data_IF_684432621420
#
_entry.id   IF_684432621420
#
_cell.length_a   1.000
_cell.length_b   1.000
_cell.length_c   1.000
_cell.angle_alpha   90.00
_cell.angle_beta   90.00
_cell.angle_gamma   90.00
#
_symmetry.space_group_name_H-M   'P 1'
#
loop_
_entity.id
_entity.type
_entity.pdbx_description
1 polymer ?
#
# COMPACT_ATOMS: atom_id res chain seq x y z
N UNK A 1 -14.08 1.60 4.56
CA UNK A 1 -12.94 0.13 4.42
C UNK A 1 -12.75 -0.20 3.09
N UNK A 2 -13.65 -0.59 2.45
CA UNK A 2 -13.45 -1.54 1.27
C UNK A 2 -12.49 -0.16 0.01
N UNK A 3 -13.71 0.79 0.16
CA UNK A 3 -13.67 1.94 -0.31
C UNK A 3 -11.76 2.77 -0.55
N UNK A 4 -11.23 2.75 1.19
CA UNK A 4 -10.03 3.27 1.46
C UNK A 4 -8.91 2.53 0.81
N UNK A 5 -9.54 0.87 0.80
CA UNK A 5 -8.15 -0.10 0.36
C UNK A 5 -8.33 -0.14 -0.80
N UNK A 6 -9.64 0.31 -1.74
CA UNK A 6 -9.74 0.20 -3.26
C UNK A 6 -8.65 1.96 -3.43
N UNK A 7 -8.65 3.08 -2.85
CA UNK A 7 -8.05 4.12 -2.95
C UNK A 7 -6.52 3.77 -2.56
N UNK A 8 -6.39 2.71 -1.72
CA UNK A 8 -4.93 2.80 -1.64
C UNK A 8 -4.15 1.77 -2.80
N UNK A 9 -5.00 0.52 -3.62
CA UNK A 9 -4.79 0.42 -4.25
C UNK A 9 -4.31 0.79 -5.67
N UNK A 10 -5.26 1.87 -5.99
CA UNK A 10 -4.99 2.86 -7.10
C UNK A 10 -3.85 3.90 -6.69
N UNK A 11 -3.66 4.64 -5.62
CA UNK A 11 -2.31 5.18 -5.35
C UNK A 11 -1.28 4.09 -5.55
N UNK A 12 -1.15 3.04 -5.16
CA UNK A 12 -0.14 2.27 -5.44
C UNK A 12 -0.09 2.12 -6.89
N UNK A 13 -0.80 1.35 -7.67
CA UNK A 13 -0.13 1.12 -9.37
C UNK A 13 -0.30 2.66 -9.96
N UNK A 14 -0.93 4.15 -9.47
CA UNK A 14 -0.58 5.19 -9.71
C UNK A 14 0.89 5.49 -9.67
N UNK A 15 1.44 5.43 -8.36
CA UNK A 15 3.09 5.24 -7.96
C UNK A 15 4.06 4.81 -8.31
N UNK A 16 3.42 3.15 -8.62
CA UNK A 16 4.44 2.25 -9.69
C UNK A 16 4.81 3.11 -10.78
N UNK A 17 4.08 3.66 -11.58
CA UNK A 17 4.32 4.38 -13.03
C UNK A 17 4.84 5.84 -12.62
N UNK A 18 4.32 6.29 -11.82
CA UNK A 18 4.60 7.66 -10.98
C UNK A 18 5.43 7.54 -10.32
N UNK A 19 7.05 7.35 -9.71
CA UNK A 19 7.78 7.04 -8.87
C UNK A 19 7.94 8.53 -7.86
N UNK A 20 7.71 9.56 -8.33
CA UNK A 20 8.03 11.23 -7.63
C UNK A 20 6.19 11.56 -6.74
N UNK A 21 5.70 10.63 -7.12
CA UNK A 21 4.58 11.00 -6.13
C UNK A 21 4.88 10.92 -4.75
N UNK A 22 3.98 12.28 -4.00
CA UNK A 22 4.28 11.50 -2.28
C UNK A 22 2.55 10.92 -1.50
N UNK A 23 1.69 10.60 -2.46
CA UNK A 23 0.50 9.80 -2.15
C UNK A 23 0.43 8.51 -1.15
N UNK A 24 1.17 7.99 -1.50
CA UNK A 24 1.76 6.79 -0.51
C UNK A 24 1.90 6.95 0.77
N UNK A 25 2.39 8.31 0.95
CA UNK A 25 2.37 8.76 2.43
C UNK A 25 1.27 8.90 3.02
N UNK A 26 0.25 9.48 2.87
CA UNK A 26 -1.22 10.30 2.79
C UNK A 26 -1.68 8.99 3.17
N UNK A 27 -1.61 8.09 2.07
CA UNK A 27 -2.07 6.13 2.26
C UNK A 27 -1.79 6.03 3.30
N UNK A 28 -0.92 6.05 4.10
CA UNK A 28 -0.09 5.11 4.79
C UNK A 28 -1.50 5.87 6.24
N UNK A 29 -1.12 7.17 6.52
CA UNK A 29 -1.47 7.85 7.45
C UNK A 29 -2.96 7.51 7.04
N UNK A 30 -4.04 7.54 6.00
CA UNK A 30 -5.08 7.14 6.12
C UNK A 30 -5.75 5.64 6.79
N UNK A 31 -4.76 4.71 6.54
CA UNK A 31 -5.16 3.38 7.01
C UNK A 31 -4.77 3.18 8.26
N UNK A 32 -3.40 3.94 8.93
CA UNK A 32 -2.96 3.77 10.32
C UNK A 32 -4.18 4.61 11.33
N UNK A 33 -5.38 5.51 10.72
CA UNK A 33 -5.99 5.98 11.13
C UNK A 33 -7.64 4.98 11.04
N UNK A 34 -7.87 4.38 9.76
CA UNK A 34 -8.78 3.52 9.88
C UNK A 34 -7.99 2.02 10.79
N UNK A 35 -6.68 1.07 10.97
CA UNK A 35 -6.71 0.09 11.60
C UNK A 35 -7.34 0.15 12.87
N UNK A 36 -7.44 1.77 13.79
CA UNK A 36 -7.90 1.30 15.06
C UNK A 36 -9.28 1.67 15.15
N UNK A 37 -10.26 0.87 14.45
CA UNK A 37 -11.28 0.94 14.45
C UNK A 37 -11.58 -0.51 13.13
N UNK A 38 -10.64 -1.18 13.08
CA UNK A 38 -11.21 -2.41 12.13
C UNK A 38 -10.97 -3.45 13.44
N UNK A 39 -11.14 -3.80 14.70
CA UNK A 39 -11.60 -5.11 15.17
C UNK A 39 -10.73 -6.11 14.91
N UNK A 40 -11.28 -7.03 14.64
CA UNK A 40 -10.73 -8.14 14.22
C UNK A 40 -9.67 -8.26 12.60
N UNK A 41 -9.82 -7.48 12.30
CA UNK A 41 -9.11 -7.21 11.22
C UNK A 41 -7.67 -6.01 11.12
N UNK A 42 -7.78 -5.99 12.48
CA UNK A 42 -6.40 -4.97 12.61
C UNK A 42 -5.24 -5.95 12.18
N UNK A 43 -5.19 -7.27 12.00
CA UNK A 43 -3.57 -8.00 11.81
C UNK A 43 -3.58 -7.46 10.50
N UNK A 44 -4.85 -7.74 10.05
CA UNK A 44 -4.63 -7.64 8.34
C UNK A 44 -4.41 -6.37 7.45
N UNK A 45 -4.97 -4.92 8.58
CA UNK A 45 -4.55 -4.12 7.99
C UNK A 45 -3.30 -3.33 8.18
N UNK A 46 -2.83 -4.03 9.43
CA UNK A 46 -1.07 -4.07 10.03
C UNK A 46 0.12 -4.71 9.06
N UNK A 47 -0.54 -5.55 8.42
CA UNK A 47 0.36 -6.17 6.87
C UNK A 47 -0.13 -5.61 5.64
N UNK A 48 -1.02 -4.87 5.79
CA UNK A 48 -1.63 -4.07 4.46
C UNK A 48 -0.71 -2.68 4.41
N UNK A 49 -0.53 -2.05 5.53
CA UNK A 49 0.05 -0.69 6.05
C UNK A 49 1.92 -0.84 6.16
N UNK A 50 2.05 -2.39 6.32
CA UNK A 50 3.69 -2.53 6.40
C UNK A 50 4.15 -2.69 5.13
N UNK A 51 3.22 -3.11 3.86
CA UNK A 51 3.96 -3.46 2.64
C UNK A 51 3.74 -2.33 1.66
N UNK A 52 2.73 -1.13 2.12
CA UNK A 52 2.42 -0.14 1.80
C UNK A 52 3.96 0.86 1.73
N UNK A 53 4.18 0.54 3.00
CA UNK A 53 5.73 1.35 3.50
C UNK A 53 6.48 0.99 3.06
N UNK A 54 6.78 -0.57 2.79
CA UNK A 54 7.62 -0.81 2.22
C UNK A 54 8.18 -0.77 0.89
N UNK A 55 6.91 -0.20 0.09
CA UNK A 55 6.86 0.03 -1.41
C UNK A 55 7.43 1.54 -1.14
N UNK A 56 7.10 2.23 -0.21
CA UNK A 56 7.17 3.99 -0.14
C UNK A 56 8.37 4.00 -0.21
N UNK A 57 9.48 3.19 0.34
CA UNK A 57 10.56 2.87 1.15
C UNK A 57 11.54 2.97 0.04
N UNK A 58 10.81 1.71 -1.41
CA UNK A 58 11.64 1.35 -2.41
C UNK A 58 11.37 2.22 -3.65
N UNK A 59 10.30 2.71 -3.47
CA UNK A 59 9.97 3.81 -4.59
C UNK A 59 10.85 5.00 -5.22
N UNK A 60 12.40 5.02 -4.00
CA UNK A 60 13.03 6.06 -4.55
C UNK A 60 14.07 5.27 -5.31
N UNK A 61 14.22 4.29 -5.06
CA UNK A 61 15.00 2.87 -5.79
C UNK A 61 14.25 2.44 -6.98
N UNK A 62 13.31 2.80 -7.10
CA UNK A 62 12.76 2.70 -8.69
C UNK A 62 12.55 3.54 -9.52
N UNK A 63 12.52 4.64 -8.87
CA UNK A 63 13.04 5.89 -9.65
C UNK A 63 14.28 6.31 -10.29
N UNK A 64 15.18 5.88 -9.40
CA UNK A 64 16.50 5.83 -9.82
C UNK A 64 17.27 4.52 -10.50
N UNK A 65 16.59 3.62 -10.20
CA UNK A 65 17.06 2.15 -11.14
C UNK A 65 16.27 1.38 -11.67
N UNK A 66 15.44 1.34 -11.55
CA UNK A 66 13.90 0.53 -12.03
C UNK A 66 14.52 -0.77 -11.48
N UNK A 67 14.95 -1.14 -10.22
CA UNK A 67 15.20 -2.53 -9.42
C UNK A 67 14.28 -3.05 -9.66
N UNK A 68 14.46 -4.57 -9.47
CA UNK A 68 13.53 -5.55 -9.31
C UNK A 68 13.17 -5.78 -8.01
N UNK A 69 14.36 -5.27 -6.93
CA UNK A 69 14.08 -5.34 -5.54
C UNK A 69 12.72 -4.14 -5.34
N UNK A 70 12.75 -3.30 -6.41
CA UNK A 70 11.85 -2.10 -6.04
C UNK A 70 10.65 -2.72 -6.66
N UNK A 71 9.98 -3.31 -7.52
CA UNK A 71 9.26 -3.68 -8.52
C UNK A 71 8.45 -4.98 -7.42
N UNK A 72 9.72 -5.78 -6.50
CA UNK A 72 8.87 -7.09 -5.76
C UNK A 72 8.08 -6.23 -4.49
N UNK A 73 8.51 -4.98 -3.74
CA UNK A 73 8.10 -4.35 -2.74
C UNK A 73 6.41 -4.32 -3.20
N UNK A 74 6.30 -3.08 -3.95
CA UNK A 74 4.93 -2.96 -5.45
C UNK A 74 4.20 -4.37 -5.28
N UNK A 75 4.62 -5.07 -5.61
CA UNK A 75 3.59 -6.37 -5.92
C UNK A 75 3.64 -7.03 -4.38
N UNK A 76 4.09 -6.91 -3.49
CA UNK A 76 3.62 -7.48 -2.16
C UNK A 76 2.80 -6.71 -1.45
N UNK A 77 2.85 -5.38 -1.45
CA UNK A 77 2.04 -4.45 -1.32
C UNK A 77 0.45 -4.48 -1.71
N UNK A 78 0.80 -4.94 -3.25
CA UNK A 78 -0.22 -4.98 -4.17
C UNK A 78 -1.51 -6.23 -3.50
N UNK A 79 -0.70 -7.59 -3.73
CA UNK A 79 -1.36 -8.40 -2.89
C UNK A 79 -2.57 -8.38 -1.58
N UNK A 80 -1.25 -7.59 -0.55
CA UNK A 80 -1.83 -7.37 0.83
C UNK A 80 -3.06 -6.23 0.71
N UNK A 81 -2.85 -5.47 -0.18
CA UNK A 81 -4.20 -4.84 -0.18
C UNK A 81 -5.51 -5.37 -0.97
N UNK A 82 -5.23 -6.33 -2.33
CA UNK A 82 -6.11 -7.00 -3.06
C UNK A 82 -6.71 -7.87 -1.53
N UNK A 83 -6.13 -8.75 -0.97
CA UNK A 83 -6.56 -9.73 -0.18
C UNK A 83 -7.33 -8.92 0.85
N UNK A 84 -6.98 -7.92 1.20
CA UNK A 84 -7.48 -7.11 2.22
C UNK A 84 -8.95 -6.49 1.80
N UNK A 85 -9.22 -5.91 0.41
CA UNK A 85 -10.54 -6.07 -0.33
C UNK A 85 -11.51 -7.07 -0.11
N UNK A 86 -11.14 -8.25 -0.54
CA UNK A 86 -11.58 -9.61 -0.68
C UNK A 86 -12.09 -9.84 0.66
N UNK A 87 -11.14 -9.85 1.76
CA UNK A 87 -12.10 -10.13 3.12
C UNK A 87 -12.79 -9.11 3.76
N UNK A 88 -13.50 -7.95 2.61
CA UNK A 88 -14.13 -6.93 2.97
C UNK A 88 -15.32 -7.29 2.13
N UNK A 89 -15.06 -8.16 1.36
CA UNK A 89 -16.34 -8.50 0.75
C UNK A 89 -18.07 -8.95 0.93
#
# INVERSE_FOLDING_TARGET
>A
MKELLQQAKEILEYTYDHPSSNDLARCIEALEEAKETAGTKKEMLENVIRSVTQAQNAQRELDISGDVASSSAFGQAYRAIDQAIESYS
#
